data_IF_236801827104
#
_entry.id   IF_236801827104
#
_cell.length_a   1.000
_cell.length_b   1.000
_cell.length_c   1.000
_cell.angle_alpha   90.00
_cell.angle_beta   90.00
_cell.angle_gamma   90.00
#
_symmetry.space_group_name_H-M   'P 1'
#
loop_
_entity.id
_entity.type
_entity.pdbx_description
1 polymer ?
#
# COMPACT_ATOMS: atom_id res chain seq x y z
N UNK A 1 10.36 -20.47 -18.52
CA UNK A 1 11.91 -19.93 -18.71
C UNK A 1 11.79 -19.17 -17.25
N UNK A 2 12.79 -20.05 -16.84
CA UNK A 2 13.01 -19.85 -14.82
C UNK A 2 14.06 -18.49 -15.12
N UNK A 3 14.00 -17.60 -13.63
CA UNK A 3 14.69 -17.01 -13.30
C UNK A 3 15.70 -16.01 -13.88
N UNK A 4 15.60 -15.20 -14.51
CA UNK A 4 16.55 -14.07 -14.41
C UNK A 4 16.41 -13.24 -13.45
N UNK A 5 17.58 -13.01 -12.45
CA UNK A 5 17.93 -12.66 -11.29
C UNK A 5 17.49 -11.00 -11.05
N UNK A 6 16.63 -10.89 -10.02
CA UNK A 6 16.18 -10.05 -8.90
C UNK A 6 15.35 -8.70 -9.13
N UNK A 7 14.40 -8.89 -10.24
CA UNK A 7 13.39 -7.43 -10.64
C UNK A 7 12.06 -7.92 -11.47
N UNK A 8 11.14 -7.81 -11.33
CA UNK A 8 9.82 -7.92 -12.62
C UNK A 8 10.18 -6.54 -13.48
N UNK A 9 9.64 -6.91 -14.36
CA UNK A 9 9.16 -5.56 -15.28
C UNK A 9 8.49 -4.70 -15.09
N UNK A 10 7.30 -4.84 -14.26
CA UNK A 10 6.79 -3.91 -13.25
C UNK A 10 7.35 -2.91 -12.50
N UNK A 11 8.20 -3.44 -11.76
CA UNK A 11 9.64 -2.58 -10.61
C UNK A 11 10.30 -2.31 -11.46
N UNK A 12 10.70 -2.37 -13.01
CA UNK A 12 11.52 -1.56 -13.92
C UNK A 12 10.95 -0.03 -14.07
N UNK A 13 9.65 -0.41 -14.56
CA UNK A 13 8.99 0.26 -15.07
C UNK A 13 8.74 1.49 -13.59
N UNK A 14 8.56 0.80 -12.77
CA UNK A 14 8.36 1.91 -11.50
C UNK A 14 9.51 2.77 -10.99
N UNK A 15 11.25 1.61 -11.46
CA UNK A 15 11.67 2.64 -11.06
C UNK A 15 12.38 4.33 -12.23
N UNK A 16 11.50 3.76 -13.29
CA UNK A 16 11.73 4.67 -14.23
C UNK A 16 10.44 6.19 -14.10
N UNK A 17 9.67 5.62 -13.16
CA UNK A 17 8.23 6.93 -13.73
C UNK A 17 7.19 6.36 -14.29
N UNK A 18 7.39 5.15 -15.18
CA UNK A 18 6.03 4.46 -16.14
C UNK A 18 5.25 3.97 -15.44
N UNK A 19 4.70 4.30 -14.41
CA UNK A 19 3.30 3.77 -13.56
C UNK A 19 2.15 2.96 -14.75
N UNK A 20 2.10 3.69 -15.48
CA UNK A 20 0.93 2.98 -16.44
C UNK A 20 1.14 1.53 -17.01
N UNK A 21 2.64 1.21 -17.35
CA UNK A 21 3.39 0.63 -17.62
C UNK A 21 3.92 -0.65 -16.46
N UNK A 22 4.03 -0.17 -15.77
CA UNK A 22 4.31 -0.73 -14.71
C UNK A 22 3.04 -1.57 -14.46
N UNK A 23 1.99 -0.92 -14.11
CA UNK A 23 0.30 -2.04 -14.09
C UNK A 23 0.12 -2.20 -15.17
N UNK A 24 0.56 -2.69 -16.14
CA UNK A 24 0.32 -3.50 -17.48
C UNK A 24 0.82 -4.29 -17.32
N UNK A 25 2.50 -4.46 -17.09
CA UNK A 25 3.89 -5.33 -16.75
C UNK A 25 3.02 -6.66 -15.69
N UNK A 26 2.31 -5.87 -14.11
CA UNK A 26 2.05 -6.62 -13.28
C UNK A 26 0.98 -7.08 -13.82
N UNK A 27 -0.07 -6.65 -14.05
CA UNK A 27 -1.07 -7.65 -14.57
C UNK A 27 -1.39 -8.94 -15.50
N UNK A 28 -0.02 -8.54 -16.71
CA UNK A 28 0.36 -9.48 -17.05
C UNK A 28 0.91 -10.64 -16.83
N UNK A 29 1.61 -10.45 -15.76
CA UNK A 29 1.98 -11.42 -14.71
C UNK A 29 1.16 -12.31 -14.45
N UNK A 30 0.23 -11.41 -13.59
CA UNK A 30 -0.89 -12.09 -13.31
C UNK A 30 -2.03 -12.88 -13.73
N UNK A 31 -2.31 -12.18 -15.11
CA UNK A 31 -2.96 -13.18 -16.19
C UNK A 31 -1.97 -14.47 -16.98
N UNK A 32 -0.87 -14.15 -16.76
CA UNK A 32 -0.31 -15.16 -16.96
C UNK A 32 0.12 -16.35 -15.77
N UNK A 33 -0.47 -16.19 -15.06
CA UNK A 33 -1.07 -17.08 -13.92
C UNK A 33 -0.13 -17.08 -13.18
N UNK A 34 0.95 -16.18 -12.15
CA UNK A 34 1.54 -15.40 -11.42
C UNK A 34 0.71 -14.77 -10.03
N UNK A 35 0.51 -16.01 -9.45
CA UNK A 35 -0.36 -16.02 -8.29
C UNK A 35 0.23 -15.08 -6.58
N UNK A 36 1.76 -14.92 -6.93
CA UNK A 36 2.69 -14.75 -5.85
C UNK A 36 2.29 -13.42 -5.26
N UNK A 37 2.98 -12.63 -4.37
CA UNK A 37 2.53 -11.82 -4.01
C UNK A 37 3.38 -10.64 -4.90
N UNK A 38 4.34 -10.59 -5.61
CA UNK A 38 5.56 -10.13 -6.11
C UNK A 38 4.58 -9.37 -7.29
N UNK A 39 3.46 -9.22 -8.36
CA UNK A 39 3.14 -8.42 -9.07
C UNK A 39 1.86 -7.99 -7.95
N UNK A 40 1.41 -8.33 -7.33
CA UNK A 40 -0.04 -7.70 -6.78
C UNK A 40 0.75 -6.54 -5.97
N UNK A 41 2.08 -6.96 -5.31
CA UNK A 41 2.86 -5.71 -4.61
C UNK A 41 3.51 -4.27 -5.59
N UNK A 42 3.53 -5.11 -7.22
CA UNK A 42 4.42 -3.84 -7.75
C UNK A 42 3.10 -3.22 -8.29
N UNK A 43 2.21 -3.48 -8.54
CA UNK A 43 0.68 -3.32 -9.26
C UNK A 43 0.17 -2.22 -8.27
N UNK A 44 0.02 -2.70 -7.11
CA UNK A 44 -0.06 -1.92 -5.91
C UNK A 44 0.61 -0.82 -5.84
N UNK A 45 1.72 -0.72 -5.68
CA UNK A 45 2.74 0.32 -6.09
C UNK A 45 2.97 1.19 -7.26
N UNK A 46 3.04 1.27 -8.06
CA UNK A 46 2.37 1.72 -9.22
C UNK A 46 0.90 2.12 -9.38
N UNK A 47 -0.31 1.68 -8.66
CA UNK A 47 -1.65 2.36 -8.61
C UNK A 47 -1.20 3.65 -7.88
N UNK A 48 -0.49 3.29 -6.32
CA UNK A 48 -0.17 4.35 -5.42
C UNK A 48 0.23 5.53 -5.83
N UNK A 49 1.39 5.43 -6.76
CA UNK A 49 2.11 6.66 -7.36
C UNK A 49 1.27 6.94 -8.56
N UNK A 50 -0.14 6.32 -8.99
CA UNK A 50 -0.57 7.36 -9.98
C UNK A 50 -2.31 8.01 -9.29
N UNK A 51 -2.17 7.62 -8.03
CA UNK A 51 -3.07 7.98 -6.81
C UNK A 51 -4.72 7.34 -7.13
N UNK A 52 -4.50 6.34 -7.51
CA UNK A 52 -5.49 5.32 -7.38
C UNK A 52 -5.43 4.26 -6.93
N UNK A 53 -5.85 5.25 -5.71
CA UNK A 53 -6.07 4.68 -3.82
C UNK A 53 -6.50 3.07 -3.93
N UNK A 54 -8.05 3.38 -4.50
CA UNK A 54 -9.00 1.72 -3.87
C UNK A 54 -8.06 0.61 -4.41
N UNK A 55 -7.46 1.13 -6.06
CA UNK A 55 -7.50 -0.25 -6.36
C UNK A 55 -5.72 -0.55 -6.03
N UNK A 56 -4.78 0.38 -5.91
CA UNK A 56 -3.48 0.02 -5.19
C UNK A 56 -3.58 -0.98 -3.44
N UNK A 57 -5.01 -0.27 -2.84
CA UNK A 57 -5.00 -1.01 -1.81
C UNK A 57 -5.82 -2.30 -1.62
N UNK A 58 -6.68 -2.54 -2.54
CA UNK A 58 -6.96 -4.09 -2.53
C UNK A 58 -5.88 -4.83 -3.31
N UNK A 59 -4.50 -4.35 -3.90
CA UNK A 59 -3.66 -5.49 -4.47
C UNK A 59 -2.66 -5.49 -3.05
N UNK A 60 -2.54 -4.43 -2.52
CA UNK A 60 -1.69 -4.94 -1.21
C UNK A 60 -2.27 -5.80 -0.62
N UNK A 61 -3.22 -5.59 -0.02
CA UNK A 61 -4.15 -6.84 0.66
C UNK A 61 -4.26 -8.28 0.28
N UNK A 62 -3.86 -8.30 -1.14
CA UNK A 62 -4.37 -9.64 -1.99
C UNK A 62 -2.49 -9.97 -1.87
N UNK A 63 -1.35 -8.72 -1.98
CA UNK A 63 -0.18 -9.47 -1.58
C UNK A 63 0.30 -9.97 -0.48
N UNK A 64 -0.06 -9.13 0.43
CA UNK A 64 -0.66 -9.53 2.34
C UNK A 64 -1.17 -10.97 2.28
N UNK A 65 -2.46 -11.60 1.57
CA UNK A 65 -3.01 -12.61 1.81
C UNK A 65 -1.50 -13.61 0.81
N UNK A 66 -1.41 -13.52 -0.31
CA UNK A 66 -0.45 -14.47 -0.84
C UNK A 66 1.29 -14.84 -0.01
N UNK A 67 1.36 -13.73 0.49
CA UNK A 67 2.76 -13.75 1.15
C UNK A 67 2.78 -15.00 2.62
N UNK A 68 1.27 -14.76 2.98
CA UNK A 68 0.96 -15.63 4.54
C UNK A 68 1.19 -17.11 4.42
N UNK A 69 0.52 -17.14 2.78
CA UNK A 69 0.84 -18.73 2.38
C UNK A 69 2.11 -19.05 1.68
N UNK A 70 3.28 -18.07 0.81
CA UNK A 70 4.11 -18.44 0.39
C UNK A 70 5.39 -17.98 1.24
N UNK A 71 5.31 -17.10 1.84
CA UNK A 71 6.24 -16.55 2.50
C UNK A 71 7.84 -15.78 1.30
N UNK A 72 6.86 -15.46 0.33
CA UNK A 72 7.75 -15.12 -0.87
C UNK A 72 8.57 -13.39 -0.67
N UNK A 73 8.30 -13.20 0.21
CA UNK A 73 8.57 -11.41 0.02
C UNK A 73 8.96 -11.18 1.73
N UNK A 74 9.03 -10.74 2.38
CA UNK A 74 9.50 -9.88 3.59
C UNK A 74 8.44 -9.08 4.23
N UNK A 75 7.48 -9.79 4.82
CA UNK A 75 6.37 -8.99 5.63
C UNK A 75 6.73 -7.60 5.81
N UNK A 76 7.51 -7.35 6.63
CA UNK A 76 7.83 -5.90 7.24
C UNK A 76 7.69 -4.78 5.86
N UNK A 77 8.21 -5.11 4.87
CA UNK A 77 8.33 -4.27 3.62
C UNK A 77 7.14 -3.96 2.95
N UNK A 78 5.86 -5.03 3.25
CA UNK A 78 4.38 -5.08 2.62
C UNK A 78 3.82 -4.36 3.55
N UNK A 79 4.10 -4.52 5.32
CA UNK A 79 3.06 -4.14 6.36
C UNK A 79 3.54 -2.32 5.98
N UNK A 80 4.80 -1.99 5.88
CA UNK A 80 5.41 -0.53 5.64
C UNK A 80 4.80 -0.12 4.57
N UNK A 81 4.89 -0.48 3.24
CA UNK A 81 4.28 -0.15 2.00
C UNK A 81 2.62 -0.06 2.13
N UNK A 82 2.06 -0.69 2.74
CA UNK A 82 0.79 -0.78 2.73
C UNK A 82 0.09 -0.02 3.65
N UNK A 83 1.00 0.40 4.57
CA UNK A 83 0.44 1.38 5.98
C UNK A 83 0.50 2.61 5.44
N UNK A 84 1.58 3.13 4.37
CA UNK A 84 2.35 4.01 3.51
C UNK A 84 0.95 4.73 2.88
N UNK A 85 0.72 3.69 1.54
CA UNK A 85 -0.81 3.38 0.99
C UNK A 85 -2.00 3.83 1.68
N UNK A 86 -2.48 3.71 2.72
CA UNK A 86 -3.38 3.57 3.31
C UNK A 86 -3.21 5.12 3.91
N UNK A 87 -2.15 6.00 4.58
CA UNK A 87 -1.91 7.06 4.76
C UNK A 87 -2.30 8.41 3.57
N UNK A 88 -1.61 7.85 2.57
CA UNK A 88 -1.79 8.22 1.16
C UNK A 88 -3.49 8.61 1.16
N UNK A 89 -3.82 7.52 0.68
CA UNK A 89 -5.24 7.33 0.67
C UNK A 89 -6.42 8.09 1.27
N UNK A 90 -5.68 8.15 2.92
CA UNK A 90 -6.71 9.04 3.76
C UNK A 90 -6.75 10.23 3.81
N UNK A 91 -5.18 10.98 3.25
CA UNK A 91 -5.71 11.91 3.19
C UNK A 91 -5.73 12.52 1.66
N UNK A 92 -5.68 12.29 0.85
CA UNK A 92 -6.41 12.57 -0.05
C UNK A 92 -7.99 12.22 -0.49
N UNK A 93 -8.54 10.96 0.57
CA UNK A 93 -10.33 10.77 0.84
C UNK A 93 -10.96 12.49 0.50
N UNK A 94 -12.16 12.22 0.27
CA UNK A 94 -12.98 13.72 0.16
C UNK A 94 -13.11 13.96 1.27
N UNK A 95 -13.66 13.23 2.12
CA UNK A 95 -13.96 13.58 3.65
C UNK A 95 -13.22 12.85 4.76
N UNK A 96 -12.59 13.25 5.86
CA UNK A 96 -12.41 12.60 6.81
C UNK A 96 -12.82 11.15 7.48
N UNK A 97 -14.11 11.68 7.39
CA UNK A 97 -15.05 9.79 7.08
C UNK A 97 -14.44 9.00 6.64
N UNK A 98 -14.18 9.07 5.16
CA UNK A 98 -13.96 8.09 4.12
C UNK A 98 -12.09 7.91 4.55
N UNK A 99 -11.76 8.86 4.73
CA UNK A 99 -10.12 8.69 5.50
C UNK A 99 -9.86 7.86 6.60
N UNK A 100 -10.45 8.34 7.21
CA UNK A 100 -10.93 7.07 8.23
C UNK A 100 -11.13 5.72 7.99
N UNK A 101 -12.08 5.09 6.93
CA UNK A 101 -12.29 4.31 6.31
C UNK A 101 -11.22 3.30 5.66
N UNK A 102 -10.38 4.11 4.65
CA UNK A 102 -9.33 3.58 4.33
C UNK A 102 -8.49 2.79 5.43
N UNK A 103 -8.10 3.93 6.44
CA UNK A 103 -7.54 3.61 7.57
C UNK A 103 -7.77 2.41 8.37
N UNK A 104 -9.45 2.17 8.38
CA UNK A 104 -9.96 0.36 8.77
C UNK A 104 -9.79 -0.34 8.15
N UNK A 105 -9.62 -0.49 6.58
CA UNK A 105 -8.60 -1.50 6.38
C UNK A 105 -7.27 -2.25 6.94
N UNK A 106 -6.86 -1.32 7.73
CA UNK A 106 -4.91 -1.87 8.44
C UNK A 106 -5.41 -3.01 9.36
N UNK A 107 -6.15 -2.67 10.24
CA UNK A 107 -6.48 -3.82 11.26
C UNK A 107 -7.61 -4.82 10.65
N UNK A 108 -7.97 -5.09 9.72
CA UNK A 108 -8.49 -6.30 9.41
C UNK A 108 -7.79 -7.16 8.35
N UNK A 109 -6.55 -6.05 7.57
CA UNK A 109 -5.74 -6.97 6.68
C UNK A 109 -4.59 -7.80 8.22
N UNK A 110 -4.34 -6.94 8.75
CA UNK A 110 -2.55 -6.88 9.06
C UNK A 110 -2.81 -6.85 10.93
N UNK A 111 -3.36 -7.17 11.76
CA UNK A 111 -4.08 -7.25 13.00
C UNK A 111 -2.61 -7.23 13.44
N UNK A 112 -1.77 -7.96 13.51
CA UNK A 112 -0.53 -8.29 14.13
C UNK A 112 0.35 -7.57 13.34
N UNK A 113 -0.32 -6.49 13.08
CA UNK A 113 1.04 -5.38 11.95
C UNK A 113 1.67 -4.40 12.66
N UNK A 114 2.45 -3.96 12.38
CA UNK A 114 3.65 -2.90 13.36
C UNK A 114 2.98 -1.83 13.45
N UNK A 115 2.31 -1.30 11.98
CA UNK A 115 1.66 0.29 12.57
C UNK A 115 0.02 0.38 12.81
N UNK A 116 0.00 -0.67 14.05
CA UNK A 116 -1.47 -0.41 14.93
C UNK A 116 -1.61 1.06 15.56
N UNK A 117 -0.56 1.45 16.20
CA UNK A 117 -0.75 2.72 16.99
C UNK A 117 -0.62 4.13 16.20
N UNK A 118 -0.27 4.21 15.06
CA UNK A 118 -0.05 5.04 13.82
C UNK A 118 -1.43 4.73 13.41
N UNK A 119 -1.77 4.34 13.15
CA UNK A 119 -2.91 4.17 12.61
C UNK A 119 -4.52 4.91 13.05
N UNK A 120 -4.01 4.64 14.81
CA UNK A 120 -5.49 4.92 15.64
C UNK A 120 -4.84 6.43 15.93
N UNK A 121 -3.61 6.59 15.57
CA UNK A 121 -3.15 8.21 15.45
C UNK A 121 -3.73 8.96 14.60
N UNK A 122 -3.50 8.37 13.47
CA UNK A 122 -4.01 8.99 12.28
C UNK A 122 -5.38 9.01 11.73
N UNK A 123 -6.02 7.94 12.60
CA UNK A 123 -7.90 8.08 12.40
C UNK A 123 -8.12 9.55 13.42
N UNK A 124 -7.54 9.57 14.74
CA UNK A 124 -8.01 10.87 16.20
C UNK A 124 -7.04 11.91 15.32
N UNK A 125 -6.19 12.16 13.67
CA UNK A 125 -5.98 13.40 13.85
C UNK A 125 -7.19 13.81 12.62
N UNK A 126 -7.67 12.60 11.99
CA UNK A 126 -9.05 13.18 10.97
C UNK A 126 -10.39 13.19 11.68
N UNK A 127 -10.24 12.78 12.83
CA UNK A 127 -11.21 13.09 13.35
C UNK A 127 -11.83 14.20 14.35
N UNK A 128 -10.41 15.56 14.07
CA UNK A 128 -10.48 16.17 15.15
C UNK A 128 -10.06 16.18 16.86
N UNK A 129 -9.93 14.74 16.55
CA UNK A 129 -9.59 14.36 18.43
C UNK A 129 -8.04 14.56 18.78
N UNK A 130 -7.21 14.99 17.90
CA UNK A 130 -6.01 15.64 18.12
C UNK A 130 -5.68 16.73 17.37
N UNK A 131 -4.96 17.32 17.84
CA UNK A 131 -4.26 18.67 17.11
C UNK A 131 -3.66 18.22 15.54
N UNK A 132 -3.20 18.69 15.00
CA UNK A 132 -2.08 18.26 13.69
C UNK A 132 -0.79 18.78 13.82
N UNK A 133 0.10 17.63 13.39
CA UNK A 133 1.58 17.87 13.65
C UNK A 133 1.78 19.34 13.08
N UNK A 134 1.07 20.35 12.58
CA UNK A 134 1.50 21.58 12.60
C UNK A 134 1.43 22.76 13.69
N UNK A 135 0.40 22.46 14.43
CA UNK A 135 -0.35 23.03 15.41
C UNK A 135 0.93 22.96 16.47
N UNK A 136 2.34 21.81 16.71
CA UNK A 136 2.85 21.91 17.23
C UNK A 136 4.38 22.98 16.94
N UNK A 137 4.08 23.69 16.36
CA UNK A 137 5.00 24.71 15.52
C UNK A 137 5.06 25.87 16.19
N UNK A 138 3.60 26.08 16.32
CA UNK A 138 3.08 27.53 17.21
C UNK A 138 3.52 28.35 18.29
N UNK A 139 4.00 27.13 19.26
CA UNK A 139 4.86 27.60 21.03
C UNK A 139 6.33 27.14 21.04
N UNK A 140 7.25 27.12 20.16
CA UNK A 140 8.51 27.31 20.37
C UNK A 140 9.06 28.66 20.01
#
# INVERSE_FOLDING_TARGET
>A
MAGRYGISFAKVHIEKGEYEEAVAAATAEIDGGNVGPEPFFDRATARELLEEFDGSLTDFEVAIARNRETKEMDGFQLDDAYFSALVAASQAAPSPAQGVQALDRYTRTSPEGTHRGEVEEWKARLKGDRPTLLDKTVDM
#
